data_IF_791079844843
#
_entry.id   IF_791079844843
#
_cell.length_a   1.000
_cell.length_b   1.000
_cell.length_c   1.000
_cell.angle_alpha   90.00
_cell.angle_beta   90.00
_cell.angle_gamma   90.00
#
_symmetry.space_group_name_H-M   'P 1'
#
loop_
_entity.id
_entity.type
_entity.pdbx_description
1 polymer ?
#
# COMPACT_ATOMS: atom_id res chain seq x y z
N UNK A 1 -35.15 -1.48 -14.73
CA UNK A 1 -34.49 -2.27 -13.30
C UNK A 1 -33.79 -3.08 -13.34
N UNK A 2 -33.23 -3.99 -14.30
CA UNK A 2 -32.29 -4.76 -14.42
C UNK A 2 -30.42 -3.84 -14.32
N UNK A 3 -30.75 -2.78 -15.03
CA UNK A 3 -29.12 -1.33 -14.93
C UNK A 3 -29.14 -1.05 -13.63
N UNK A 4 -30.27 -0.94 -12.84
CA UNK A 4 -29.89 -0.90 -11.28
C UNK A 4 -29.37 -1.32 -10.38
N UNK A 5 -29.68 -2.80 -10.75
CA UNK A 5 -29.37 -3.83 -9.77
C UNK A 5 -27.82 -4.24 -10.40
N UNK A 6 -27.13 -4.25 -11.96
CA UNK A 6 -25.56 -3.92 -12.25
C UNK A 6 -24.50 -2.36 -11.52
N UNK A 7 -25.16 -1.61 -11.45
CA UNK A 7 -24.91 0.02 -10.84
C UNK A 7 -24.26 -0.47 -9.28
N UNK A 8 -25.48 -0.73 -8.66
CA UNK A 8 -25.45 -1.15 -7.15
C UNK A 8 -24.61 -2.39 -6.80
N UNK A 9 -24.41 -3.63 -7.92
CA UNK A 9 -23.88 -4.33 -7.75
C UNK A 9 -22.26 -3.72 -7.91
N UNK A 10 -21.46 -3.32 -8.81
CA UNK A 10 -20.56 -2.63 -8.75
C UNK A 10 -20.29 -1.76 -7.70
N UNK A 11 -21.08 -0.72 -7.06
CA UNK A 11 -21.08 0.35 -5.97
C UNK A 11 -20.43 -0.49 -5.27
N UNK A 12 -21.47 -2.16 -5.00
CA UNK A 12 -21.22 -2.83 -3.83
C UNK A 12 -19.68 -3.41 -3.54
N UNK A 13 -19.16 -4.05 -4.72
CA UNK A 13 -17.76 -4.84 -5.20
C UNK A 13 -16.69 -3.60 -5.20
N UNK A 14 -16.94 -2.07 -5.54
CA UNK A 14 -16.12 -1.20 -5.23
C UNK A 14 -15.71 -0.90 -3.76
N UNK A 15 -17.03 -0.82 -3.28
CA UNK A 15 -16.95 -0.36 -1.31
C UNK A 15 -16.41 -1.60 -0.61
N UNK A 16 -16.50 -2.88 -0.99
CA UNK A 16 -16.24 -4.23 -0.15
C UNK A 16 -14.34 -4.37 -0.65
N UNK A 17 -13.80 -3.62 -1.84
CA UNK A 17 -12.59 -3.99 -1.74
C UNK A 17 -11.77 -2.62 -1.67
N UNK A 18 -12.49 -1.59 -1.23
CA UNK A 18 -12.05 -0.24 -0.60
C UNK A 18 -11.89 -0.81 0.65
N UNK A 19 -12.76 -1.25 1.47
CA UNK A 19 -13.23 -1.69 2.84
C UNK A 19 -11.26 -3.07 3.15
N UNK A 20 -11.57 -3.56 2.75
CA UNK A 20 -10.15 -4.87 2.54
C UNK A 20 -9.05 -4.64 2.49
N UNK A 21 -9.02 -3.18 1.50
CA UNK A 21 -7.36 -2.97 1.25
C UNK A 21 -7.34 -1.87 2.53
N UNK A 22 -8.28 -1.01 3.08
CA UNK A 22 -8.29 -0.24 4.33
C UNK A 22 -7.88 -1.19 5.38
N UNK A 23 -8.78 -2.31 5.42
CA UNK A 23 -8.24 -3.61 6.80
C UNK A 23 -6.96 -3.94 6.65
N UNK A 24 -6.49 -3.82 5.31
CA UNK A 24 -5.39 -4.38 5.32
C UNK A 24 -3.57 -3.42 5.53
N UNK A 25 -3.94 -2.50 5.20
CA UNK A 25 -3.45 -1.23 5.10
C UNK A 25 -3.22 -1.08 6.72
N UNK A 26 -4.22 -0.89 7.32
CA UNK A 26 -4.47 -0.19 8.85
C UNK A 26 -3.76 -1.82 9.41
N UNK A 27 -3.70 -3.06 9.44
CA UNK A 27 -2.94 -4.57 9.98
C UNK A 27 -1.54 -4.08 9.72
N UNK A 28 -0.73 -3.78 8.56
CA UNK A 28 0.34 -3.84 8.13
C UNK A 28 1.16 -2.41 8.66
N UNK A 29 0.11 -1.46 8.67
CA UNK A 29 0.61 -0.21 9.74
C UNK A 29 1.36 -0.34 11.33
N UNK A 30 0.28 -1.12 11.75
CA UNK A 30 0.29 -1.99 13.18
C UNK A 30 1.39 -2.70 12.98
N UNK A 31 2.09 -3.64 12.34
CA UNK A 31 2.96 -4.30 12.09
C UNK A 31 4.03 -3.52 12.20
N UNK A 32 4.05 -2.50 11.21
CA UNK A 32 5.06 -1.73 11.31
C UNK A 32 5.29 -1.04 12.79
N UNK A 33 4.35 -0.36 12.85
CA UNK A 33 4.56 0.74 14.31
C UNK A 33 4.99 -0.24 15.46
N UNK A 34 4.37 -1.75 15.69
CA UNK A 34 5.45 -2.80 16.23
C UNK A 34 6.62 -2.86 16.51
N UNK A 35 6.72 -3.16 15.23
CA UNK A 35 8.77 -3.43 14.40
C UNK A 35 9.19 -2.14 14.90
N UNK A 36 8.90 -1.16 14.63
CA UNK A 36 9.57 0.31 14.98
C UNK A 36 10.12 0.37 16.35
N UNK A 37 9.42 0.15 16.92
CA UNK A 37 9.54 0.25 18.67
C UNK A 37 10.24 -1.29 18.94
N UNK A 38 10.46 -2.14 18.40
CA UNK A 38 11.18 -3.31 19.06
C UNK A 38 12.74 -2.86 18.46
N UNK A 39 12.96 -2.44 17.23
CA UNK A 39 14.10 -1.51 16.90
C UNK A 39 14.17 -0.47 17.70
N UNK A 40 13.73 0.14 17.96
CA UNK A 40 14.31 1.28 18.76
C UNK A 40 14.78 0.80 20.33
N UNK A 41 13.66 -0.46 20.62
CA UNK A 41 13.99 -0.68 22.08
C UNK A 41 15.49 -1.72 22.02
N UNK A 42 15.93 -2.26 20.98
CA UNK A 42 16.86 -3.34 20.77
C UNK A 42 17.79 -2.34 20.60
N UNK A 43 17.89 -1.33 19.85
CA UNK A 43 19.02 -0.42 19.32
C UNK A 43 19.53 0.66 20.89
N UNK A 44 18.81 0.98 21.52
CA UNK A 44 19.10 1.45 22.80
C UNK A 44 19.72 0.10 23.74
N UNK A 45 18.74 -0.78 23.78
CA UNK A 45 19.89 -1.92 24.61
C UNK A 45 21.03 -2.43 24.43
N UNK A 46 21.56 -2.65 22.84
CA UNK A 46 22.69 -2.83 22.55
C UNK A 46 23.85 -1.78 22.35
N UNK A 47 23.68 -0.53 22.68
CA UNK A 47 24.35 0.69 22.54
C UNK A 47 25.02 0.81 24.37
N UNK A 48 23.74 0.24 24.96
CA UNK A 48 23.89 0.47 26.53
C UNK A 48 24.84 -0.77 26.97
N UNK A 49 24.41 -1.82 26.51
CA UNK A 49 25.68 -3.04 27.03
C UNK A 49 26.79 -3.64 26.17
N UNK A 50 26.63 -3.06 25.04
CA UNK A 50 27.95 -2.76 24.49
C UNK A 50 29.41 -2.51 24.92
N UNK A 51 28.58 -1.29 25.83
CA UNK A 51 29.67 -0.28 26.67
C UNK A 51 30.08 -1.36 27.83
N UNK A 52 29.59 -2.47 28.26
CA UNK A 52 29.86 -3.15 29.58
C UNK A 52 29.88 -4.40 29.28
N UNK A 53 29.71 -5.14 28.40
CA UNK A 53 30.11 -6.62 28.46
C UNK A 53 30.26 -7.01 27.22
N UNK A 54 31.23 -7.58 26.33
CA UNK A 54 32.01 -8.23 24.94
C UNK A 54 30.84 -9.86 24.97
N UNK A 55 30.45 -10.61 25.68
CA UNK A 55 29.65 -11.74 25.41
C UNK A 55 28.14 -11.04 25.59
N UNK A 56 27.95 -10.53 26.12
CA UNK A 56 26.43 -9.84 25.68
C UNK A 56 26.03 -9.59 24.85
N UNK A 57 26.91 -9.07 23.82
CA UNK A 57 26.88 -8.86 22.46
C UNK A 57 26.30 -9.85 21.60
N UNK A 58 26.70 -10.93 21.67
CA UNK A 58 26.46 -12.01 20.64
C UNK A 58 25.44 -12.43 20.80
N UNK A 59 24.94 -12.34 22.38
CA UNK A 59 23.09 -12.91 22.18
C UNK A 59 22.26 -11.77 21.86
N UNK A 60 22.17 -10.22 22.00
CA UNK A 60 21.57 -9.58 21.18
C UNK A 60 21.83 -9.46 20.21
N UNK A 61 22.77 -10.12 18.94
CA UNK A 61 22.99 -10.64 17.67
C UNK A 61 22.00 -11.48 17.31
N UNK A 62 21.41 -12.06 17.92
CA UNK A 62 20.78 -13.14 17.51
C UNK A 62 19.22 -12.82 17.44
N UNK A 63 19.06 -12.13 18.28
CA UNK A 63 17.37 -11.00 18.55
C UNK A 63 17.66 -10.35 17.57
N UNK A 64 18.55 -9.84 17.55
CA UNK A 64 18.71 -8.99 15.98
C UNK A 64 18.47 -9.52 14.34
N UNK A 65 18.99 -10.35 14.82
CA UNK A 65 18.47 -11.29 12.98
C UNK A 65 17.29 -11.67 13.06
N UNK A 66 16.59 -11.72 14.34
CA UNK A 66 15.58 -12.33 14.48
C UNK A 66 14.11 -10.84 14.07
N UNK A 67 15.17 -9.68 14.86
CA UNK A 67 13.87 -8.75 14.32
C UNK A 67 14.08 -8.23 12.59
N UNK A 68 15.70 -7.88 12.07
CA UNK A 68 15.81 -8.25 10.40
C UNK A 68 14.66 -9.04 9.48
N UNK A 69 14.63 -10.63 10.15
CA UNK A 69 14.04 -11.16 9.13
C UNK A 69 12.50 -10.98 9.02
N UNK A 70 11.86 -10.85 10.78
CA UNK A 70 10.77 -9.97 10.53
C UNK A 70 10.23 -8.63 9.71
N UNK A 71 11.29 -7.67 9.89
CA UNK A 71 11.24 -6.45 9.40
C UNK A 71 11.11 -6.78 7.35
N UNK A 72 12.12 -7.73 6.94
CA UNK A 72 11.87 -8.25 5.66
C UNK A 72 10.32 -8.79 5.21
N UNK A 73 9.86 -9.95 5.65
CA UNK A 73 8.53 -10.39 6.19
C UNK A 73 7.77 -9.39 5.79
N UNK A 74 8.21 -8.30 6.66
CA UNK A 74 7.06 -7.25 6.59
C UNK A 74 6.86 -6.71 5.35
N UNK A 75 8.12 -6.26 4.45
CA UNK A 75 8.56 -5.43 3.38
C UNK A 75 7.57 -6.23 2.00
N UNK A 76 8.15 -7.78 2.34
CA UNK A 76 7.72 -8.77 1.56
C UNK A 76 6.03 -8.51 1.30
N UNK A 77 5.23 -7.98 2.30
CA UNK A 77 3.86 -8.04 2.86
C UNK A 77 3.75 -6.79 2.27
N UNK A 78 4.03 -5.84 2.42
CA UNK A 78 4.25 -4.54 1.92
C UNK A 78 3.48 -4.60 0.25
N UNK A 79 4.73 -5.15 -0.42
CA UNK A 79 5.35 -5.44 -2.09
C UNK A 79 4.19 -5.73 -2.61
N UNK A 80 3.31 -6.96 -1.31
CA UNK A 80 2.23 -7.66 -2.56
C UNK A 80 0.92 -7.03 -1.95
N UNK A 81 1.05 -6.04 -1.15
CA UNK A 81 -0.42 -4.99 -1.25
C UNK A 81 -0.18 -4.35 -1.97
N UNK A 82 1.06 -3.12 -2.56
CA UNK A 82 1.31 -2.98 -3.48
C UNK A 82 0.87 -3.10 -4.83
N UNK A 83 1.68 -4.60 -5.28
CA UNK A 83 1.41 -4.83 -6.13
C UNK A 83 -0.82 -5.26 -6.51
N UNK A 84 -0.98 -5.71 -5.28
CA UNK A 84 -2.78 -6.02 -5.37
C UNK A 84 -3.09 -4.66 -5.84
N UNK A 85 -3.20 -3.34 -4.81
CA UNK A 85 -3.42 -1.70 -5.18
C UNK A 85 -3.45 -1.73 -6.45
N UNK A 86 -2.43 -1.58 -6.92
CA UNK A 86 -2.03 -1.41 -8.71
C UNK A 86 -2.89 -2.47 -9.86
N UNK A 87 -3.36 -3.60 -9.56
CA UNK A 87 -3.94 -4.47 -10.22
C UNK A 87 -5.54 -4.28 -9.77
N UNK A 88 -6.07 -3.33 -8.85
CA UNK A 88 -7.29 -3.34 -8.35
C UNK A 88 -7.42 -1.46 -8.98
N UNK A 89 -6.64 -0.73 -8.65
CA UNK A 89 -6.47 0.44 -9.44
C UNK A 89 -6.75 0.19 -10.98
N UNK A 90 -6.07 -0.22 -11.67
CA UNK A 90 -6.13 -0.94 -12.96
C UNK A 90 -7.71 -1.37 -13.28
N UNK A 91 -8.16 -2.02 -12.77
CA UNK A 91 -9.23 -3.30 -12.69
C UNK A 91 -10.24 -1.69 -12.57
N UNK A 92 -10.40 -1.24 -11.57
CA UNK A 92 -11.25 -0.29 -11.29
C UNK A 92 -11.35 1.14 -12.60
N UNK A 93 -10.05 1.65 -12.89
CA UNK A 93 -10.07 2.10 -14.08
C UNK A 93 -10.52 1.63 -15.63
N UNK A 94 -10.53 0.66 -15.73
CA UNK A 94 -11.28 0.01 -16.49
C UNK A 94 -12.49 -0.05 -16.77
N UNK A 95 -13.12 -0.29 -15.09
CA UNK A 95 -14.62 -0.73 -15.26
C UNK A 95 -14.95 1.25 -15.53
N UNK A 96 -14.60 2.17 -14.61
CA UNK A 96 -15.28 3.70 -15.16
C UNK A 96 -14.77 3.58 -16.65
N UNK A 97 -14.30 3.15 -17.42
CA UNK A 97 -13.74 3.60 -18.90
C UNK A 97 -15.11 2.56 -19.28
N UNK A 98 -15.35 1.49 -19.15
CA UNK A 98 -16.36 0.63 -19.40
C UNK A 98 -18.02 1.42 -19.75
N UNK A 99 -18.14 2.27 -18.34
CA UNK A 99 -19.60 2.62 -18.29
C UNK A 99 -19.10 4.05 -18.33
N UNK A 100 -18.33 4.71 -18.72
CA UNK A 100 -18.34 5.82 -19.69
C UNK A 100 -19.17 6.12 -20.71
N UNK A 101 -17.92 4.43 -22.01
CA UNK A 101 -18.55 4.17 -22.74
C UNK A 101 -19.68 3.72 -23.05
N UNK A 102 -20.69 3.29 -22.25
CA UNK A 102 -21.74 2.79 -22.11
C UNK A 102 -22.72 3.73 -22.05
N UNK A 103 -22.86 4.66 -20.90
CA UNK A 103 -23.40 5.72 -21.25
C UNK A 103 -23.22 7.12 -22.10
N UNK A 104 -22.04 6.82 -22.97
CA UNK A 104 -22.33 7.56 -24.17
C UNK A 104 -23.03 7.16 -25.45
N UNK A 105 -22.51 5.79 -25.63
CA UNK A 105 -23.77 5.02 -26.35
C UNK A 105 -24.91 5.18 -25.93
N UNK A 106 -25.52 5.22 -24.74
CA UNK A 106 -27.37 5.24 -24.55
C UNK A 106 -27.31 6.39 -24.75
N UNK A 107 -26.76 7.42 -24.49
CA UNK A 107 -26.83 9.08 -24.55
C UNK A 107 -27.32 9.35 -26.12
N UNK A 108 -26.17 9.12 -26.66
CA UNK A 108 -26.54 8.81 -28.30
C UNK A 108 -27.59 8.38 -29.13
N UNK A 109 -27.90 7.02 -28.45
CA UNK A 109 -29.29 6.06 -28.93
C UNK A 109 -30.24 7.14 -28.55
N UNK A 110 -30.57 7.56 -27.74
CA UNK A 110 -31.68 8.40 -26.70
C UNK A 110 -31.60 9.82 -27.70
N UNK A 111 -30.48 10.64 -28.01
CA UNK A 111 -30.46 11.64 -29.30
C UNK A 111 -30.95 11.37 -30.38
N UNK A 112 -31.16 10.17 -30.93
CA UNK A 112 -31.06 9.91 -32.32
C UNK A 112 -32.55 9.25 -32.29
N UNK A 113 -32.95 8.43 -31.31
CA UNK A 113 -34.59 8.39 -30.79
C UNK A 113 -35.84 9.89 -31.11
N UNK A 114 -34.72 10.70 -30.50
CA UNK A 114 -35.28 12.10 -30.67
C UNK A 114 -34.76 12.77 -31.59
N UNK A 115 -34.38 12.61 -32.74
CA UNK A 115 -33.91 13.31 -33.67
C UNK A 115 -32.88 14.41 -33.68
N UNK A 116 -32.54 14.15 -32.88
CA UNK A 116 -30.95 14.84 -32.59
C UNK A 116 -29.89 14.66 -32.94
N UNK A 117 -28.66 15.39 -33.30
CA UNK A 117 -27.60 14.72 -33.72
C UNK A 117 -26.75 14.52 -32.50
N UNK A 118 -26.17 13.02 -33.08
CA UNK A 118 -24.76 12.33 -32.13
C UNK A 118 -24.23 13.55 -31.47
N UNK A 119 -23.53 13.14 -30.43
CA UNK A 119 -22.37 13.88 -29.83
C UNK A 119 -21.12 13.50 -29.69
N UNK A 120 -20.56 13.67 -30.27
CA UNK A 120 -19.14 13.13 -30.02
C UNK A 120 -18.16 13.32 -28.41
N UNK A 121 -17.85 12.72 -27.63
CA UNK A 121 -17.82 12.97 -25.94
C UNK A 121 -16.42 12.97 -26.32
N UNK A 122 -15.28 12.25 -27.52
CA UNK A 122 -13.92 12.41 -27.40
C UNK A 122 -13.24 13.41 -26.80
N UNK A 123 -14.08 15.12 -27.68
CA UNK A 123 -13.45 16.00 -27.24
C UNK A 123 -13.60 16.57 -25.46
N UNK A 124 -14.14 15.90 -24.97
CA UNK A 124 -15.37 16.64 -23.80
C UNK A 124 -14.29 15.93 -22.76
N UNK A 125 -13.59 17.26 -21.77
CA UNK A 125 -12.94 16.17 -20.15
C UNK A 125 -14.42 16.70 -19.49
N UNK A 126 -15.13 14.94 -19.23
CA UNK A 126 -15.76 14.96 -18.39
C UNK A 126 -15.13 14.63 -16.72
N UNK A 127 -15.20 15.58 -15.33
CA UNK A 127 -14.62 15.67 -14.60
C UNK A 127 -15.69 14.13 -14.03
N UNK A 128 -14.73 12.73 -14.13
CA UNK A 128 -15.73 11.58 -13.76
C UNK A 128 -15.42 11.83 -12.19
N UNK A 129 -16.93 11.63 -12.03
CA UNK A 129 -16.58 12.24 -10.12
C UNK A 129 -16.59 10.49 -9.74
N UNK A 130 -16.72 9.34 -10.59
CA UNK A 130 -16.21 7.67 -10.14
C UNK A 130 -15.12 7.82 -10.33
N UNK A 131 -14.13 8.03 -10.89
CA UNK A 131 -12.77 8.42 -10.90
C UNK A 131 -12.35 8.62 -9.64
N UNK A 132 -12.32 10.11 -9.30
CA UNK A 132 -12.33 10.62 -8.12
C UNK A 132 -12.61 10.07 -7.00
N UNK A 133 -13.97 9.85 -6.77
CA UNK A 133 -14.27 9.30 -5.62
C UNK A 133 -13.96 7.89 -5.30
N UNK A 134 -13.62 6.91 -6.38
CA UNK A 134 -12.98 5.84 -5.96
C UNK A 134 -11.56 5.56 -6.15
N UNK A 135 -11.15 6.17 -7.41
CA UNK A 135 -9.42 5.63 -7.38
C UNK A 135 -8.51 6.65 -6.74
N UNK A 136 -9.23 8.01 -6.22
CA UNK A 136 -8.17 8.49 -5.55
C UNK A 136 -8.14 8.17 -3.97
N UNK A 137 -8.94 7.44 -3.16
CA UNK A 137 -8.76 6.82 -1.67
C UNK A 137 -7.60 5.77 -2.22
N UNK A 138 -8.15 4.71 -3.14
CA UNK A 138 -6.75 3.46 -3.39
C UNK A 138 -5.64 3.99 -3.83
N UNK A 139 -5.69 5.15 -4.45
CA UNK A 139 -3.96 5.64 -4.47
C UNK A 139 -3.36 6.36 -3.78
N UNK A 140 -4.15 7.01 -2.36
CA UNK A 140 -3.64 7.40 -0.85
C UNK A 140 -3.45 6.24 -0.30
N UNK A 141 -4.02 4.89 -0.35
CA UNK A 141 -3.47 3.76 0.42
C UNK A 141 -2.41 3.21 -0.50
N UNK A 142 -2.25 3.25 -1.91
CA UNK A 142 -0.60 3.06 -2.27
C UNK A 142 -0.06 3.71 -1.74
N UNK A 143 -0.16 5.15 -2.04
CA UNK A 143 1.02 6.36 -1.57
C UNK A 143 1.32 5.89 -0.02
N UNK A 144 0.31 5.68 1.05
CA UNK A 144 0.93 5.19 2.32
C UNK A 144 1.91 4.07 2.37
N UNK A 145 1.53 2.91 1.67
CA UNK A 145 2.25 1.57 1.47
C UNK A 145 3.66 1.60 0.99
N UNK A 146 3.88 2.44 -0.08
CA UNK A 146 4.86 3.16 -0.43
C UNK A 146 5.92 4.00 0.58
N UNK A 147 5.61 4.58 1.42
CA UNK A 147 5.84 5.53 2.01
C UNK A 147 6.51 4.29 3.35
N UNK A 148 5.51 3.19 3.70
CA UNK A 148 5.79 1.96 4.90
C UNK A 148 6.89 1.44 4.52
N UNK A 149 7.15 0.85 2.68
CA UNK A 149 8.48 0.36 2.58
C UNK A 149 9.10 1.21 2.32
N UNK A 150 9.36 2.22 2.65
CA UNK A 150 10.36 3.35 2.16
C UNK A 150 11.24 3.09 4.00
N UNK A 151 10.48 3.40 4.81
CA UNK A 151 10.54 3.22 6.42
C UNK A 151 10.94 2.14 6.54
N UNK A 152 10.63 0.84 5.94
CA UNK A 152 11.52 -0.45 6.20
C UNK A 152 12.69 -0.66 5.86
N UNK A 153 12.97 -0.09 4.69
CA UNK A 153 14.17 -0.53 4.45
C UNK A 153 15.48 0.62 4.97
N UNK A 154 14.88 1.82 5.33
CA UNK A 154 15.94 2.48 6.32
C UNK A 154 15.52 2.13 7.76
N UNK A 155 14.97 1.35 8.30
CA UNK A 155 15.27 0.68 9.23
C UNK A 155 15.89 -0.60 8.94
N UNK A 156 16.00 -1.36 8.29
CA UNK A 156 16.90 -2.59 7.52
C UNK A 156 18.32 -1.94 7.69
N UNK A 157 18.30 -0.76 6.84
CA UNK A 157 20.07 0.01 6.74
C UNK A 157 20.59 0.37 7.88
N UNK A 158 19.64 0.73 9.14
CA UNK A 158 20.15 0.95 10.31
C UNK A 158 20.91 -0.18 10.80
N UNK A 159 19.55 -1.26 10.90
CA UNK A 159 20.04 -2.65 11.83
C UNK A 159 21.56 -3.14 11.26
N UNK A 160 21.89 -2.80 9.54
CA UNK A 160 22.84 -3.36 9.24
C UNK A 160 24.30 -2.41 9.43
N UNK A 161 23.90 -1.09 9.41
CA UNK A 161 25.07 -0.49 9.85
C UNK A 161 24.84 -0.31 11.93
N UNK A 162 24.24 -0.97 12.39
CA UNK A 162 24.33 -1.45 13.87
C UNK A 162 25.43 -2.73 13.66
N UNK A 163 24.92 -3.83 12.79
CA UNK A 163 25.51 -4.98 13.19
C UNK A 163 27.02 -5.01 12.83
N UNK A 164 27.67 -4.00 11.45
CA UNK A 164 28.72 -3.76 11.34
C UNK A 164 29.50 -2.59 12.38
N UNK A 165 29.12 -1.88 13.39
CA UNK A 165 29.46 -1.29 14.02
C UNK A 165 29.87 -2.24 15.52
N UNK A 166 28.82 -3.14 15.60
CA UNK A 166 28.98 -4.25 16.97
C UNK A 166 30.22 -5.25 16.06
N UNK A 167 30.00 -5.85 15.01
CA UNK A 167 31.06 -6.35 14.58
C UNK A 167 32.86 -6.12 14.57
N UNK A 168 32.70 -4.53 14.44
CA UNK A 168 34.02 -3.71 14.35
C UNK A 168 34.60 -3.52 15.52
N UNK A 169 33.37 -3.21 16.63
CA UNK A 169 34.34 -3.32 18.32
C UNK A 169 34.45 -5.10 18.64
N UNK A 170 34.15 -6.07 18.36
CA UNK A 170 34.74 -7.27 18.43
C UNK A 170 36.03 -7.59 17.84
N UNK A 171 36.81 -6.66 16.40
CA UNK A 171 37.72 -6.71 16.78
C UNK A 171 38.82 -6.35 17.02
N UNK A 172 38.51 -5.51 17.57
CA UNK A 172 39.20 -4.31 18.33
C UNK A 172 40.13 -4.58 19.75
N UNK A 173 39.00 -5.62 20.25
CA UNK A 173 39.17 -6.65 21.58
C UNK A 173 40.29 -7.98 21.57
#
# INVERSE_FOLDING_TARGET
MQEDTLVNNAKKALSEAQERLNARCEQIKSQVSEVKEQVRSTAKGIVEEAKEKGRAALYRVSEFLGIKKRILDIRENVRGAIKTTDKDIAKTALLAKGFREAGQTAANAFRTFADKPEVDYSQKEQKHFITKAVLAPMKAVKKMLVSMELHLDASIDKLDNLAMNVEICLKIE
#
